data_IF_774823898778
#
_entry.id   IF_774823898778
#
_cell.length_a   1.000
_cell.length_b   1.000
_cell.length_c   1.000
_cell.angle_alpha   90.00
_cell.angle_beta   90.00
_cell.angle_gamma   90.00
#
_symmetry.space_group_name_H-M   'P 1'
#
loop_
_entity.id
_entity.type
_entity.pdbx_description
1 polymer ?
#
# COMPACT_ATOMS: atom_id res chain seq x y z
N UNK A 1 30.60 -36.65 50.35
CA UNK A 1 29.46 -37.97 50.34
C UNK A 1 28.85 -36.72 50.21
N UNK A 2 27.81 -37.48 49.24
CA UNK A 2 26.29 -36.78 49.00
C UNK A 2 26.16 -35.50 48.28
N UNK A 3 25.62 -35.81 46.88
CA UNK A 3 25.63 -34.21 45.90
C UNK A 3 24.18 -34.49 46.07
N UNK A 4 23.33 -33.52 46.82
CA UNK A 4 21.80 -33.01 47.21
C UNK A 4 21.25 -32.81 45.72
N UNK A 5 19.97 -33.27 45.48
CA UNK A 5 19.32 -32.69 44.50
C UNK A 5 18.43 -31.01 44.76
N UNK A 6 18.44 -30.37 44.02
CA UNK A 6 17.08 -29.32 44.05
C UNK A 6 16.68 -29.20 42.65
N UNK A 7 15.68 -29.56 42.91
CA UNK A 7 14.26 -29.59 41.95
C UNK A 7 14.03 -28.08 41.85
N UNK A 8 13.65 -27.49 40.66
CA UNK A 8 12.52 -26.14 40.22
C UNK A 8 11.66 -26.45 39.18
N UNK A 9 10.55 -26.39 39.71
CA UNK A 9 8.73 -26.61 38.93
C UNK A 9 9.35 -25.37 38.53
N UNK A 10 8.56 -25.27 37.22
CA UNK A 10 7.70 -24.30 36.61
C UNK A 10 6.43 -24.59 35.60
N UNK A 11 5.32 -24.39 36.57
CA UNK A 11 4.08 -24.54 36.17
C UNK A 11 3.92 -23.81 34.24
N UNK A 12 3.96 -24.61 33.29
CA UNK A 12 2.93 -24.14 32.20
C UNK A 12 1.86 -24.21 32.65
N UNK A 13 0.77 -23.10 32.08
CA UNK A 13 -0.47 -23.10 32.27
C UNK A 13 -1.31 -23.08 31.08
N UNK A 14 -1.97 -24.14 31.01
CA UNK A 14 -2.76 -24.57 29.45
C UNK A 14 -3.55 -23.21 29.00
N UNK A 15 -3.63 -22.84 27.82
CA UNK A 15 -4.09 -22.27 27.14
C UNK A 15 -4.81 -22.76 25.67
N UNK A 16 -5.85 -22.95 25.76
CA UNK A 16 -7.15 -24.02 24.53
C UNK A 16 -6.83 -23.29 23.53
N UNK A 17 -6.12 -23.49 22.08
CA UNK A 17 -6.28 -22.64 20.61
C UNK A 17 -6.85 -23.93 20.00
N UNK A 18 -8.47 -23.66 19.91
CA UNK A 18 -9.30 -24.12 19.26
C UNK A 18 -8.75 -23.91 17.55
N UNK A 19 -8.47 -24.96 16.44
CA UNK A 19 -8.81 -24.81 15.47
C UNK A 19 -10.14 -23.86 14.75
N UNK A 20 -9.60 -22.85 14.31
CA UNK A 20 -10.39 -22.50 13.34
C UNK A 20 -9.63 -22.73 11.66
N UNK A 21 -10.25 -23.69 11.23
CA UNK A 21 -9.58 -24.13 10.16
C UNK A 21 -10.87 -23.45 8.84
N UNK A 22 -10.26 -22.41 8.41
CA UNK A 22 -10.55 -21.66 7.56
C UNK A 22 -10.39 -22.04 5.87
N UNK A 23 -11.58 -22.23 5.40
CA UNK A 23 -12.01 -22.85 3.68
C UNK A 23 -10.88 -22.68 2.38
N UNK A 24 -10.72 -23.40 1.44
CA UNK A 24 -10.09 -23.36 0.16
C UNK A 24 -10.13 -22.09 -0.65
N UNK A 25 -11.41 -21.25 -0.34
CA UNK A 25 -11.62 -20.08 -1.29
C UNK A 25 -11.92 -18.78 -0.19
N UNK A 26 -11.30 -18.01 -0.42
CA UNK A 26 -11.37 -16.64 -0.03
C UNK A 26 -11.66 -16.36 0.97
N UNK A 27 -9.87 -16.40 1.51
CA UNK A 27 -10.05 -14.67 2.02
C UNK A 27 -8.28 -14.94 2.62
N UNK A 28 -7.63 -13.80 1.47
CA UNK A 28 -6.35 -13.07 1.60
C UNK A 28 -5.74 -12.69 2.51
N UNK A 29 -5.28 -13.77 3.68
CA UNK A 29 -4.37 -13.11 4.62
C UNK A 29 -2.36 -13.48 4.54
N UNK A 30 -2.49 -12.96 3.65
CA UNK A 30 -0.98 -12.40 3.37
C UNK A 30 -0.69 -11.07 2.69
N UNK A 31 -0.67 -10.67 3.79
CA UNK A 31 -1.03 -8.92 3.57
C UNK A 31 1.09 -9.11 4.06
N UNK A 32 1.25 -9.52 2.55
CA UNK A 32 2.98 -8.72 2.13
C UNK A 32 2.69 -7.24 2.26
N UNK A 33 3.48 -6.42 3.15
CA UNK A 33 3.42 -4.54 3.30
C UNK A 33 3.29 -4.33 1.44
N UNK A 34 2.04 -3.91 1.61
CA UNK A 34 2.04 -3.39 0.08
C UNK A 34 2.57 -1.91 0.23
N UNK A 35 3.69 -2.20 -0.56
CA UNK A 35 5.07 -0.69 -0.56
C UNK A 35 4.36 0.20 -0.51
N UNK A 36 4.36 1.11 0.61
CA UNK A 36 4.27 2.35 0.68
C UNK A 36 3.18 2.63 -0.30
N UNK A 37 1.86 2.71 0.06
CA UNK A 37 0.83 3.98 0.27
C UNK A 37 1.19 5.06 0.98
N UNK A 38 2.04 5.82 -0.02
CA UNK A 38 2.47 7.33 0.71
C UNK A 38 1.49 7.87 1.91
N UNK A 39 2.12 7.20 3.03
CA UNK A 39 1.05 8.22 4.22
C UNK A 39 -0.43 7.86 3.63
N UNK A 40 -1.13 7.60 3.42
CA UNK A 40 -2.40 6.82 2.95
C UNK A 40 -3.06 5.63 3.59
N UNK A 41 -2.53 4.78 4.36
CA UNK A 41 -2.85 3.87 4.91
C UNK A 41 -3.01 2.96 4.03
N UNK A 42 -3.58 1.43 4.90
CA UNK A 42 -4.57 0.86 3.74
C UNK A 42 -5.95 0.90 3.17
N UNK A 43 -5.99 0.81 1.72
CA UNK A 43 -6.75 1.17 1.41
C UNK A 43 -8.37 0.10 1.94
N UNK A 44 -9.51 1.94 2.09
CA UNK A 44 -10.49 1.22 2.17
C UNK A 44 -11.77 1.22 1.16
N UNK A 45 -11.20 1.40 -0.19
CA UNK A 45 -12.65 1.56 -0.96
C UNK A 45 -11.90 0.74 -2.47
N UNK A 46 -12.52 0.42 -3.18
CA UNK A 46 -12.34 -0.53 -4.47
C UNK A 46 -11.23 -0.05 -5.19
N UNK A 47 -10.40 -0.25 -5.34
CA UNK A 47 -8.98 0.43 -6.11
C UNK A 47 -8.94 0.78 -8.15
N UNK A 48 -9.86 -0.58 -8.18
CA UNK A 48 -10.24 -1.09 -9.40
C UNK A 48 -11.25 0.32 -10.34
N UNK A 49 -11.97 1.06 -9.31
CA UNK A 49 -12.13 2.77 -9.26
C UNK A 49 -11.43 3.91 -9.86
N UNK A 50 -9.96 3.28 -9.76
CA UNK A 50 -8.31 4.40 -10.19
C UNK A 50 -8.26 3.59 -11.09
N UNK A 51 -8.20 2.63 -12.15
CA UNK A 51 -7.74 2.05 -12.97
C UNK A 51 -7.33 3.25 -14.34
N UNK A 52 -6.13 2.89 -14.84
CA UNK A 52 -6.15 3.79 -15.98
C UNK A 52 -6.81 3.35 -17.19
N UNK A 53 -6.78 4.29 -18.37
CA UNK A 53 -7.06 3.38 -19.94
C UNK A 53 -5.79 2.77 -20.06
N UNK A 54 -5.50 1.74 -20.72
CA UNK A 54 -4.56 0.95 -21.50
C UNK A 54 -3.35 2.52 -22.63
N UNK A 55 -3.97 3.43 -23.06
CA UNK A 55 -2.98 4.03 -23.78
C UNK A 55 -2.71 4.95 -22.68
N UNK A 56 -2.87 5.27 -21.72
CA UNK A 56 -2.31 6.07 -20.23
C UNK A 56 -1.49 5.29 -19.97
N UNK A 57 -1.62 4.12 -19.63
CA UNK A 57 -1.01 2.88 -18.76
C UNK A 57 0.73 2.76 -19.60
N UNK A 58 0.64 2.79 -21.12
CA UNK A 58 1.87 2.15 -21.85
C UNK A 58 2.53 3.63 -22.01
N UNK A 59 2.16 4.76 -21.93
CA UNK A 59 3.28 6.19 -21.66
C UNK A 59 3.33 6.53 -20.29
N UNK A 60 3.23 5.55 -19.26
CA UNK A 60 3.04 6.19 -18.12
C UNK A 60 3.93 5.12 -17.47
N UNK A 61 4.42 4.12 -18.00
CA UNK A 61 5.51 3.50 -17.22
C UNK A 61 6.82 4.06 -17.25
N UNK A 62 7.39 3.38 -15.99
CA UNK A 62 8.91 4.20 -16.25
C UNK A 62 9.76 2.41 -15.21
N UNK A 63 11.00 2.70 -15.62
CA UNK A 63 12.11 2.22 -14.88
C UNK A 63 12.59 3.21 -13.74
N UNK A 64 12.78 2.99 -12.90
CA UNK A 64 13.42 3.75 -11.62
C UNK A 64 14.65 3.05 -11.33
N UNK A 65 15.61 3.90 -11.27
CA UNK A 65 17.12 3.26 -10.90
C UNK A 65 17.20 3.66 -9.06
N UNK A 66 16.72 2.75 -8.44
CA UNK A 66 17.04 2.93 -6.60
C UNK A 66 18.21 2.73 -6.32
N UNK A 67 19.22 3.47 -5.58
CA UNK A 67 20.19 3.43 -5.30
C UNK A 67 20.23 2.60 -3.90
N UNK A 68 20.95 1.82 -3.08
CA UNK A 68 20.99 1.13 -1.84
C UNK A 68 20.92 2.02 -1.36
N UNK A 69 20.10 1.95 0.26
CA UNK A 69 20.00 2.43 1.15
C UNK A 69 19.65 1.51 2.58
N UNK A 70 19.49 2.29 3.65
CA UNK A 70 19.16 1.51 5.06
C UNK A 70 17.68 1.01 4.52
N UNK A 71 16.53 1.14 3.76
CA UNK A 71 15.37 0.90 3.56
C UNK A 71 14.81 0.11 2.15
N UNK A 72 16.13 0.13 1.58
CA UNK A 72 15.66 -0.25 0.04
C UNK A 72 17.13 -0.84 -0.64
N UNK A 73 16.94 -2.06 -1.37
CA UNK A 73 18.04 -2.61 -1.85
C UNK A 73 18.55 -1.81 -3.02
N UNK A 74 19.22 -1.97 -3.69
CA UNK A 74 20.19 -1.13 -4.94
C UNK A 74 19.06 -2.13 -5.89
N UNK A 75 18.58 -1.28 -7.07
CA UNK A 75 17.98 -1.99 -8.19
C UNK A 75 17.12 -1.45 -9.28
N UNK A 76 16.79 -1.67 -10.05
CA UNK A 76 15.78 -0.72 -11.42
C UNK A 76 14.52 -1.42 -10.46
N UNK A 77 13.94 -0.73 -10.59
CA UNK A 77 11.97 -1.19 -10.13
C UNK A 77 11.32 -0.40 -11.39
N UNK A 78 9.76 -0.85 -10.89
CA UNK A 78 9.17 -0.26 -11.93
C UNK A 78 8.66 0.97 -11.56
N UNK A 79 8.43 1.91 -11.73
CA UNK A 79 7.62 3.34 -11.56
C UNK A 79 6.56 3.88 -12.19
N UNK A 80 6.41 5.31 -11.97
CA UNK A 80 5.58 6.16 -12.63
C UNK A 80 5.97 7.23 -13.11
N UNK A 81 6.07 8.19 -14.69
CA UNK A 81 6.31 9.11 -14.93
C UNK A 81 5.34 10.17 -14.08
N UNK A 82 4.62 10.47 -13.76
CA UNK A 82 3.49 11.32 -13.05
C UNK A 82 3.06 10.85 -11.78
N UNK A 83 4.72 10.89 -10.91
CA UNK A 83 4.16 10.29 -9.44
C UNK A 83 3.55 11.57 -8.62
N UNK A 84 2.72 12.66 -8.97
CA UNK A 84 1.76 13.04 -8.55
C UNK A 84 0.59 12.89 -8.72
N UNK A 85 -0.04 12.36 -9.60
CA UNK A 85 -1.10 11.86 -10.37
C UNK A 85 -1.38 10.33 -10.69
N UNK A 86 -0.30 9.10 -10.43
CA UNK A 86 -0.71 8.15 -10.71
C UNK A 86 0.32 7.81 -9.71
N UNK A 87 -0.08 6.59 -9.24
CA UNK A 87 0.62 5.58 -8.40
C UNK A 87 0.63 4.16 -8.85
N UNK A 88 1.95 2.95 -8.20
CA UNK A 88 2.13 1.87 -8.66
C UNK A 88 1.41 1.10 -7.43
N UNK A 89 0.41 0.65 -7.81
CA UNK A 89 -0.42 -0.60 -6.51
C UNK A 89 0.09 -1.64 -7.23
N UNK A 90 0.18 -2.51 -6.02
CA UNK A 90 1.04 -3.98 -5.66
C UNK A 90 0.14 -5.32 -5.38
N UNK A 91 -0.13 -6.06 -5.43
CA UNK A 91 -1.35 -7.14 -4.84
C UNK A 91 -0.46 -8.47 -5.41
N UNK A 92 -0.86 -9.30 -5.10
CA UNK A 92 -0.39 -11.04 -5.07
C UNK A 92 -2.22 -11.50 -5.92
N UNK A 93 -1.79 -12.15 -6.73
CA UNK A 93 -3.01 -12.98 -6.96
C UNK A 93 -2.64 -14.19 -7.70
N UNK A 94 -3.46 -15.47 -6.87
CA UNK A 94 -3.57 -17.16 -7.22
C UNK A 94 -4.13 -17.47 -7.76
N UNK A 95 -4.01 -18.19 -8.42
CA UNK A 95 -4.83 -19.31 -9.75
C UNK A 95 -3.89 -20.69 -9.93
N UNK A 96 -4.77 -21.56 -10.26
CA UNK A 96 -4.09 -23.16 -10.81
C UNK A 96 -3.43 -23.62 -11.58
N UNK A 97 -1.91 -23.86 -11.53
CA UNK A 97 -1.11 -24.45 -12.86
C UNK A 97 -1.54 -25.59 -13.43
N UNK A 98 -2.14 -24.75 -14.89
CA UNK A 98 -2.32 -25.69 -15.86
C UNK A 98 -1.04 -26.18 -17.05
N UNK A 99 -1.32 -26.45 -18.15
CA UNK A 99 -0.27 -26.37 -19.43
C UNK A 99 0.70 -25.09 -19.30
N UNK A 100 -0.10 -23.54 -18.82
CA UNK A 100 0.79 -22.22 -18.88
C UNK A 100 0.11 -21.10 -18.38
N UNK A 101 0.85 -20.58 -18.07
CA UNK A 101 0.02 -19.45 -17.46
C UNK A 101 -1.43 -18.71 -18.05
N UNK A 102 -1.21 -18.86 -19.59
CA UNK A 102 -2.36 -18.01 -20.19
C UNK A 102 -2.89 -16.63 -20.26
N UNK A 103 -1.57 -16.05 -20.03
CA UNK A 103 -1.13 -14.45 -20.10
C UNK A 103 -0.52 -14.31 -21.02
N UNK A 104 -0.71 -13.67 -21.80
CA UNK A 104 -0.63 -12.50 -23.06
C UNK A 104 0.51 -11.13 -22.66
N UNK A 105 1.52 -11.03 -23.34
CA UNK A 105 2.57 -10.39 -22.48
C UNK A 105 2.51 -9.17 -24.32
N UNK A 106 3.11 -7.78 -23.76
CA UNK A 106 3.43 -7.02 -24.40
C UNK A 106 4.76 -6.33 -24.01
N UNK A 107 5.96 -6.28 -25.45
CA UNK A 107 6.94 -5.31 -24.37
C UNK A 107 6.98 -3.71 -24.76
N UNK A 108 6.96 -2.70 -23.95
CA UNK A 108 6.27 -1.06 -24.10
C UNK A 108 7.81 -0.54 -24.56
N UNK A 109 8.96 -1.12 -24.18
CA UNK A 109 10.19 -0.87 -24.23
C UNK A 109 11.09 -2.13 -24.01
N UNK A 110 12.14 -2.03 -24.45
CA UNK A 110 13.41 -3.08 -24.39
C UNK A 110 14.17 -2.64 -26.33
N UNK A 111 14.18 -3.89 -26.41
CA UNK A 111 15.29 -4.56 -27.72
C UNK A 111 16.70 -3.88 -27.59
N UNK A 112 16.83 -4.17 -25.99
CA UNK A 112 18.59 -4.01 -26.06
C UNK A 112 19.00 -5.68 -25.51
N UNK A 113 20.39 -5.53 -25.48
CA UNK A 113 21.24 -6.66 -25.07
C UNK A 113 21.42 -7.06 -23.90
N UNK A 114 20.61 -6.33 -23.04
CA UNK A 114 21.02 -6.08 -21.53
C UNK A 114 19.56 -6.97 -21.17
N UNK A 115 18.81 -7.80 -21.33
CA UNK A 115 17.53 -8.30 -20.76
C UNK A 115 16.57 -7.17 -20.09
N UNK A 116 16.55 -6.02 -20.10
CA UNK A 116 16.16 -4.88 -19.22
C UNK A 116 14.55 -4.57 -20.46
N UNK A 117 13.88 -4.24 -19.51
CA UNK A 117 12.78 -3.75 -20.26
C UNK A 117 11.68 -3.77 -19.71
N UNK A 118 10.32 -3.00 -20.16
CA UNK A 118 8.90 -3.03 -19.41
C UNK A 118 8.11 -3.93 -20.24
N UNK A 119 8.20 -4.76 -19.76
CA UNK A 119 6.54 -5.87 -20.23
C UNK A 119 5.08 -5.71 -19.50
N UNK A 120 4.43 -5.68 -19.93
CA UNK A 120 2.85 -5.43 -19.53
C UNK A 120 2.07 -7.13 -20.29
N UNK A 121 1.24 -6.66 -19.25
CA UNK A 121 0.10 -7.62 -19.71
C UNK A 121 -0.77 -7.26 -20.74
N UNK A 122 -0.69 -7.85 -22.25
CA UNK A 122 -1.63 -7.41 -23.39
C UNK A 122 -3.01 -8.00 -23.04
N UNK A 123 -2.75 -9.42 -22.65
CA UNK A 123 -4.66 -9.46 -22.71
C UNK A 123 -4.33 -11.53 -21.44
N UNK A 124 -5.50 -11.96 -21.62
CA UNK A 124 -5.57 -13.47 -20.99
C UNK A 124 -6.27 -14.57 -21.85
N UNK A 125 -5.75 -15.91 -21.82
CA UNK A 125 -5.84 -16.58 -23.10
C UNK A 125 -7.04 -17.33 -22.66
N UNK A 126 -7.98 -17.25 -23.18
CA UNK A 126 -9.49 -17.64 -23.35
C UNK A 126 -9.10 -19.66 -22.42
N UNK A 127 -9.80 -20.00 -21.78
CA UNK A 127 -9.46 -21.27 -21.02
C UNK A 127 -8.42 -21.48 -20.11
N UNK A 128 -7.37 -20.78 -20.50
CA UNK A 128 -6.15 -20.35 -19.69
C UNK A 128 -6.03 -21.11 -17.83
N UNK A 129 -4.93 -20.83 -17.49
CA UNK A 129 -4.83 -20.61 -16.12
C UNK A 129 -5.09 -19.44 -15.30
N UNK A 130 -4.46 -18.21 -15.79
CA UNK A 130 -4.92 -17.33 -15.10
C UNK A 130 -6.80 -16.27 -15.65
N UNK A 131 -7.11 -17.14 -16.41
CA UNK A 131 -8.56 -17.25 -16.39
C UNK A 131 -9.46 -16.53 -14.96
N UNK A 132 -9.95 -15.71 -15.11
CA UNK A 132 -10.57 -15.08 -14.25
C UNK A 132 -9.75 -15.02 -12.71
N UNK A 133 -8.83 -14.40 -13.08
CA UNK A 133 -7.91 -13.71 -11.99
C UNK A 133 -8.10 -12.60 -11.98
N UNK A 134 -7.45 -11.69 -10.88
CA UNK A 134 -7.27 -10.26 -11.31
C UNK A 134 -7.02 -9.37 -12.10
N UNK A 135 -5.81 -10.41 -12.99
CA UNK A 135 -5.16 -9.43 -13.95
C UNK A 135 -5.62 -8.96 -15.17
N UNK A 136 -5.23 -7.77 -15.02
CA UNK A 136 -5.63 -6.75 -16.05
C UNK A 136 -4.76 -6.54 -17.37
N UNK A 137 -5.33 -6.26 -18.18
CA UNK A 137 -4.40 -5.27 -19.36
C UNK A 137 -3.69 -4.39 -18.92
N UNK A 138 -2.47 -3.80 -19.39
CA UNK A 138 -1.39 -2.77 -18.83
C UNK A 138 -0.83 -3.53 -17.46
N UNK A 139 -1.35 -4.06 -16.90
CA UNK A 139 -0.10 -4.62 -15.61
C UNK A 139 1.16 -4.93 -16.04
N UNK A 140 1.96 -5.12 -14.95
CA UNK A 140 3.25 -5.35 -14.83
C UNK A 140 3.31 -6.79 -14.29
N UNK A 141 3.90 -7.65 -14.45
CA UNK A 141 4.48 -8.81 -13.70
C UNK A 141 5.74 -9.03 -12.98
N UNK A 142 5.49 -8.55 -11.76
CA UNK A 142 7.27 -8.35 -11.14
C UNK A 142 8.01 -9.79 -10.65
N UNK A 143 6.44 -10.66 -9.80
CA UNK A 143 7.24 -11.81 -9.73
C UNK A 143 6.27 -12.84 -9.66
N UNK A 144 6.76 -14.20 -10.34
CA UNK A 144 6.03 -15.46 -10.50
C UNK A 144 6.67 -16.51 -9.48
N UNK A 145 5.63 -16.66 -8.04
CA UNK A 145 5.77 -18.08 -7.09
C UNK A 145 4.97 -19.27 -7.78
N UNK A 146 5.62 -20.36 -7.96
CA UNK A 146 5.35 -21.44 -8.15
C UNK A 146 4.78 -22.16 -6.58
N UNK A 147 4.06 -22.78 -6.44
CA UNK A 147 3.68 -23.60 -4.82
C UNK A 147 3.46 -24.73 -5.45
N UNK A 148 3.64 -25.52 -5.06
CA UNK A 148 3.30 -27.04 -5.38
C UNK A 148 3.28 -27.54 -3.96
N UNK A 149 2.06 -28.24 -3.86
CA UNK A 149 1.47 -29.15 -2.54
C UNK A 149 1.05 -30.54 -3.20
N UNK A 150 1.58 -31.09 -1.96
CA UNK A 150 1.14 -32.62 -1.81
C UNK A 150 -0.03 -32.94 -0.62
N UNK A 151 -1.12 -33.06 -0.41
CA UNK A 151 -1.99 -33.43 0.84
C UNK A 151 -1.53 -35.09 0.26
N UNK A 152 -0.92 -35.89 1.82
CA UNK A 152 -0.89 -37.34 2.11
C UNK A 152 -2.34 -37.34 3.24
N UNK A 153 -3.12 -38.34 2.51
CA UNK A 153 -4.33 -38.39 3.41
C UNK A 153 -3.30 -39.68 4.32
N UNK A 154 -3.36 -40.68 5.21
CA UNK A 154 -3.04 -41.69 5.55
C UNK A 154 -4.33 -42.23 6.41
N UNK A 155 -4.80 -43.57 6.01
CA UNK A 155 -5.87 -44.20 6.88
C UNK A 155 -4.74 -43.99 8.63
N UNK A 156 -5.63 -43.63 9.47
CA UNK A 156 -5.46 -43.36 10.63
C UNK A 156 -4.32 -42.60 10.90
N UNK A 157 -3.86 -41.17 10.20
CA UNK A 157 -2.84 -40.20 10.50
C UNK A 157 -3.22 -38.98 10.34
N UNK A 158 -2.34 -37.99 10.71
CA UNK A 158 -2.74 -36.39 10.81
C UNK A 158 -2.43 -36.32 9.29
N UNK A 159 -3.03 -35.57 8.87
CA UNK A 159 -2.93 -34.68 7.46
C UNK A 159 -1.77 -34.58 7.49
N UNK A 160 -0.81 -34.68 6.16
CA UNK A 160 0.95 -33.75 6.22
C UNK A 160 0.39 -33.23 5.15
N UNK A 161 0.77 -32.12 4.21
CA UNK A 161 1.26 -31.44 3.59
C UNK A 161 2.17 -30.74 3.39
N UNK A 162 3.16 -31.49 2.17
CA UNK A 162 4.21 -31.43 1.58
C UNK A 162 4.45 -29.91 0.44
N UNK A 163 4.95 -28.81 0.92
CA UNK A 163 5.22 -27.78 0.57
C UNK A 163 5.92 -27.32 0.07
N UNK A 164 6.56 -27.15 -1.16
CA UNK A 164 7.54 -26.38 -2.17
C UNK A 164 7.40 -25.21 -2.62
N UNK A 165 8.09 -24.48 -2.86
CA UNK A 165 8.03 -22.86 -3.10
C UNK A 165 9.39 -22.28 -4.24
N UNK A 166 9.30 -21.79 -5.03
CA UNK A 166 10.25 -21.73 -6.37
C UNK A 166 9.64 -20.14 -6.83
N UNK A 167 10.51 -18.66 -6.51
CA UNK A 167 10.22 -17.82 -7.11
C UNK A 167 11.03 -17.37 -8.08
N UNK A 168 10.62 -16.68 -9.40
CA UNK A 168 11.66 -15.52 -10.55
C UNK A 168 10.88 -14.39 -10.34
N UNK A 169 12.09 -13.16 -10.14
CA UNK A 169 11.52 -12.24 -10.49
C UNK A 169 11.13 -11.60 -11.98
N UNK A 170 10.42 -10.97 -12.19
CA UNK A 170 10.57 -10.44 -13.89
C UNK A 170 9.96 -8.71 -13.87
N UNK A 171 10.28 -8.27 -12.77
CA UNK A 171 10.45 -7.01 -12.66
C UNK A 171 11.30 -5.96 -13.58
N UNK A 172 11.20 -5.45 -14.40
CA UNK A 172 12.11 -4.36 -15.31
C UNK A 172 12.77 -5.63 -16.14
N UNK A 173 12.21 -6.49 -16.91
CA UNK A 173 12.62 -7.29 -17.57
C UNK A 173 11.74 -7.20 -18.85
N UNK A 174 13.03 -7.26 -20.31
CA UNK A 174 12.35 -7.59 -21.34
C UNK A 174 11.49 -8.60 -21.57
N UNK A 175 10.89 -8.69 -22.70
CA UNK A 175 9.84 -10.06 -22.91
C UNK A 175 11.10 -11.20 -22.90
N UNK A 176 11.70 -11.29 -23.40
CA UNK A 176 12.49 -12.93 -23.77
C UNK A 176 12.85 -12.82 -22.41
N UNK A 177 13.44 -12.21 -21.32
CA UNK A 177 13.91 -12.25 -20.48
C UNK A 177 12.91 -12.79 -19.24
N UNK A 178 11.86 -11.72 -19.32
CA UNK A 178 10.57 -12.22 -18.74
C UNK A 178 9.88 -14.01 -18.65
N UNK A 179 9.95 -14.35 -20.17
CA UNK A 179 9.19 -15.32 -20.41
C UNK A 179 10.13 -16.75 -20.41
N UNK A 180 11.75 -16.22 -20.57
CA UNK A 180 12.85 -17.13 -19.99
C UNK A 180 13.38 -17.08 -18.66
N UNK A 181 12.51 -16.31 -17.71
CA UNK A 181 12.70 -16.76 -16.18
C UNK A 181 11.07 -17.54 -15.64
N UNK A 182 10.23 -17.01 -16.28
CA UNK A 182 9.39 -18.08 -15.93
C UNK A 182 9.08 -19.35 -16.38
N UNK A 183 9.83 -19.69 -17.91
CA UNK A 183 9.80 -20.66 -18.03
C UNK A 183 11.04 -21.74 -17.66
N UNK A 184 12.14 -20.80 -16.28
CA UNK A 184 12.84 -21.64 -15.74
C UNK A 184 12.29 -22.29 -14.08
N UNK A 185 10.89 -21.81 -14.09
CA UNK A 185 10.35 -22.77 -12.88
C UNK A 185 10.22 -24.06 -13.42
N UNK A 186 9.93 -24.99 -12.27
CA UNK A 186 9.94 -26.47 -12.86
C UNK A 186 8.53 -27.10 -13.32
N UNK A 187 8.55 -28.15 -14.01
CA UNK A 187 7.24 -29.00 -14.89
C UNK A 187 6.61 -29.52 -14.08
N UNK A 188 5.27 -29.46 -14.22
CA UNK A 188 4.49 -29.86 -13.62
C UNK A 188 4.80 -31.49 -13.67
N UNK A 189 4.39 -32.26 -12.33
CA UNK A 189 4.64 -33.26 -11.91
C UNK A 189 2.78 -34.07 -11.60
N UNK A 190 2.84 -34.77 -12.00
CA UNK A 190 1.51 -35.93 -11.67
C UNK A 190 1.66 -36.37 -10.02
N UNK A 191 0.51 -35.99 -9.56
CA UNK A 191 -0.11 -36.30 -7.70
C UNK A 191 0.45 -35.70 -7.21
N UNK A 192 0.49 -33.95 -7.93
CA UNK A 192 0.61 -32.63 -7.17
C UNK A 192 -0.58 -31.83 -7.68
N UNK A 193 -0.48 -30.92 -6.84
CA UNK A 193 -1.75 -29.46 -7.02
C UNK A 193 -0.74 -28.10 -7.23
N UNK A 194 -0.18 -27.89 -8.21
CA UNK A 194 0.51 -26.75 -8.70
C UNK A 194 -0.70 -25.44 -8.91
N UNK A 195 0.07 -24.10 -8.22
CA UNK A 195 -0.66 -23.05 -8.11
C UNK A 195 0.50 -22.04 -8.75
N UNK A 196 0.18 -21.00 -9.23
CA UNK A 196 1.13 -19.73 -9.29
C UNK A 196 0.87 -18.66 -8.68
N UNK A 197 1.75 -18.43 -7.85
CA UNK A 197 1.35 -16.62 -7.19
C UNK A 197 2.29 -15.90 -7.71
N UNK A 198 1.19 -14.71 -8.11
CA UNK A 198 2.15 -13.79 -9.37
C UNK A 198 1.79 -12.46 -8.70
N UNK A 199 2.89 -11.81 -8.13
CA UNK A 199 3.04 -10.59 -7.80
C UNK A 199 3.07 -9.29 -8.97
N UNK A 200 1.71 -8.41 -8.81
CA UNK A 200 1.29 -7.64 -10.23
C UNK A 200 1.26 -6.45 -9.97
N UNK A 201 1.96 -5.49 -10.47
CA UNK A 201 1.76 -3.58 -10.37
C UNK A 201 1.24 -3.33 -11.28
N UNK A 202 0.03 -2.75 -10.75
CA UNK A 202 -0.53 -1.74 -11.93
C UNK A 202 -0.50 -0.20 -11.54
N UNK A 203 -0.78 0.52 -12.57
CA UNK A 203 -0.69 1.41 -12.14
C UNK A 203 -2.09 2.34 -11.77
N UNK A 204 -2.79 3.04 -11.49
CA UNK A 204 -3.78 3.97 -11.12
C UNK A 204 -3.72 5.10 -10.62
N UNK A 205 -4.92 6.17 -11.46
CA UNK A 205 -5.01 7.70 -11.25
C UNK A 205 -5.03 7.65 -9.18
N UNK A 206 -4.42 8.44 -8.61
CA UNK A 206 -4.41 9.18 -7.71
C UNK A 206 -5.51 9.95 -7.00
N UNK A 207 -6.20 8.94 -6.09
CA UNK A 207 -7.88 9.54 -5.46
C UNK A 207 -7.41 11.49 -4.79
N UNK A 208 -8.20 12.03 -5.45
CA UNK A 208 -8.08 13.23 -4.86
C UNK A 208 -9.00 14.03 -3.71
N UNK A 209 -8.94 14.60 -3.06
CA UNK A 209 -9.92 15.36 -2.09
C UNK A 209 -9.52 16.96 -1.99
N UNK A 210 -10.77 17.14 -2.36
CA UNK A 210 -10.94 18.99 -2.21
C UNK A 210 -11.22 19.38 -1.32
N UNK A 211 -10.31 19.98 -0.75
CA UNK A 211 -10.16 20.78 0.53
C UNK A 211 -10.80 22.32 0.69
N UNK A 212 -12.10 22.62 1.21
CA UNK A 212 -12.35 23.79 1.56
C UNK A 212 -11.88 24.50 2.82
N UNK A 213 -11.28 25.53 2.49
CA UNK A 213 -10.56 26.28 3.49
C UNK A 213 -10.80 27.86 4.02
N UNK A 214 -11.17 27.58 5.04
CA UNK A 214 -12.60 29.06 5.79
C UNK A 214 -11.26 29.57 6.35
N UNK A 215 -11.35 31.21 6.22
CA UNK A 215 -10.30 32.11 7.13
C UNK A 215 -11.14 32.59 7.89
N UNK A 216 -10.59 32.99 9.16
CA UNK A 216 -11.33 34.08 10.14
C UNK A 216 -11.52 35.45 9.71
N UNK A 217 -12.54 35.85 10.17
CA UNK A 217 -13.14 37.06 9.53
C UNK A 217 -12.15 38.38 9.69
N UNK A 218 -11.42 38.22 10.84
CA UNK A 218 -10.51 39.34 11.00
C UNK A 218 -9.33 39.27 10.07
N UNK A 219 -9.25 38.15 8.97
CA UNK A 219 -8.08 38.05 8.49
C UNK A 219 -8.56 38.76 6.75
N UNK A 220 -9.46 39.10 6.24
CA UNK A 220 -10.55 39.40 5.49
C UNK A 220 -9.85 39.05 4.19
N UNK A 221 -9.62 37.71 4.13
CA UNK A 221 -9.45 36.58 2.90
C UNK A 221 -10.09 35.94 2.90
N UNK A 222 -10.46 35.29 1.40
CA UNK A 222 -11.52 34.78 1.04
C UNK A 222 -11.28 33.27 1.09
N UNK A 223 -12.71 32.78 1.40
CA UNK A 223 -12.45 31.42 1.42
C UNK A 223 -11.62 30.53 -0.05
N UNK A 224 -10.48 29.39 0.44
CA UNK A 224 -10.05 28.95 -0.84
C UNK A 224 -10.60 27.44 -0.94
N UNK A 225 -9.90 26.77 -2.26
CA UNK A 225 -10.11 25.14 -1.97
C UNK A 225 -8.90 24.78 -3.15
N UNK A 226 -8.27 24.07 -2.30
CA UNK A 226 -6.88 23.22 -2.80
C UNK A 226 -7.62 21.89 -2.91
N UNK A 227 -6.55 21.21 -4.04
CA UNK A 227 -7.10 19.67 -4.10
C UNK A 227 -5.35 18.80 -3.71
N UNK A 228 -6.22 18.39 -2.96
CA UNK A 228 -4.83 17.34 -1.95
C UNK A 228 -5.16 15.99 -2.53
N UNK A 229 -3.59 15.34 -3.20
CA UNK A 229 -3.94 13.82 -3.12
C UNK A 229 -4.00 12.97 -2.17
N UNK A 230 -4.58 12.01 -2.21
CA UNK A 230 -4.80 10.98 -0.76
C UNK A 230 -3.05 10.60 -0.66
N UNK A 231 -3.09 10.60 1.27
CA UNK A 231 -1.81 10.34 1.20
C UNK A 231 -1.11 11.61 2.01
N UNK A 232 -1.57 12.59 0.78
CA UNK A 232 -0.75 13.99 1.30
C UNK A 232 -0.78 14.33 3.10
N UNK A 233 -0.05 14.68 3.43
CA UNK A 233 0.05 15.86 4.94
C UNK A 233 -0.32 16.82 4.76
N UNK A 234 -1.42 16.71 5.44
CA UNK A 234 -2.45 18.05 5.27
C UNK A 234 -1.99 19.30 5.70
N UNK A 235 -0.72 19.51 6.86
CA UNK A 235 -0.31 20.54 6.69
C UNK A 235 1.12 21.22 5.51
N UNK A 236 1.99 20.33 5.12
CA UNK A 236 2.30 20.45 4.27
C UNK A 236 2.28 20.41 3.15
N UNK A 237 0.68 19.78 2.16
CA UNK A 237 0.28 20.15 1.38
C UNK A 237 -0.68 21.42 1.30
N UNK A 238 -1.04 21.73 2.40
CA UNK A 238 -1.18 23.65 2.67
C UNK A 238 -0.54 24.12 2.49
N UNK A 239 0.51 24.08 3.03
CA UNK A 239 1.86 25.37 2.95
C UNK A 239 2.84 25.05 1.45
N UNK A 240 2.38 24.20 0.58
CA UNK A 240 3.01 24.01 -0.57
C UNK A 240 2.32 24.86 -1.29
N UNK A 241 0.76 24.79 -1.02
CA UNK A 241 -0.15 25.99 -1.95
C UNK A 241 -0.40 27.10 -1.23
N UNK A 242 0.58 27.63 -0.74
CA UNK A 242 0.69 29.13 0.22
C UNK A 242 -0.39 29.24 0.81
N UNK A 243 -1.21 28.26 1.81
CA UNK A 243 -1.69 28.55 2.29
C UNK A 243 -1.22 29.08 4.06
N UNK A 244 -1.57 29.98 4.17
CA UNK A 244 -0.88 30.71 5.82
C UNK A 244 -1.65 29.80 6.96
N UNK A 245 -0.68 29.12 7.72
CA UNK A 245 -0.87 28.45 8.64
C UNK A 245 -0.03 28.80 9.97
N UNK A 246 -0.14 28.19 10.95
CA UNK A 246 0.11 28.62 12.18
C UNK A 246 -0.11 30.20 13.06
N UNK A 247 -1.47 29.93 13.58
CA UNK A 247 -2.09 30.60 14.30
C UNK A 247 -1.18 31.17 15.32
N UNK A 248 -1.31 32.93 15.78
CA UNK A 248 -0.08 33.36 16.27
C UNK A 248 -0.49 33.42 17.77
N UNK A 249 -1.88 32.82 17.72
CA UNK A 249 -2.38 32.67 19.50
C UNK A 249 -2.26 31.52 20.06
N UNK A 250 -1.83 30.65 19.40
CA UNK A 250 -1.64 29.07 19.36
C UNK A 250 -0.91 28.93 20.73
N UNK A 251 -0.57 28.72 21.86
CA UNK A 251 0.96 28.66 22.59
C UNK A 251 0.93 26.94 22.28
N UNK A 252 2.52 26.51 22.49
CA UNK A 252 3.14 25.53 22.75
C UNK A 252 2.30 24.50 23.98
N UNK A 253 2.37 23.21 23.77
CA UNK A 253 2.07 22.68 24.97
C UNK A 253 2.71 22.03 26.05
N UNK A 254 4.34 21.64 25.42
CA UNK A 254 4.89 21.50 26.32
C UNK A 254 5.51 22.81 26.83
N UNK A 255 5.47 23.98 26.28
CA UNK A 255 6.84 25.34 26.68
C UNK A 255 5.50 26.23 27.57
N UNK A 256 4.38 26.11 27.08
CA UNK A 256 2.98 27.46 27.29
C UNK A 256 3.19 28.54 26.59
N UNK A 257 4.51 28.64 25.69
CA UNK A 257 5.39 30.05 25.12
C UNK A 257 5.04 30.23 23.74
N UNK A 258 4.85 30.96 22.63
CA UNK A 258 5.14 31.21 21.36
C UNK A 258 5.65 29.89 20.91
N UNK A 259 5.64 29.80 19.61
CA UNK A 259 6.46 29.29 18.83
C UNK A 259 5.72 27.83 18.27
N UNK A 260 6.66 27.67 16.58
CA UNK A 260 6.39 26.44 15.88
C UNK A 260 7.16 25.27 16.23
N UNK A 261 6.61 24.28 16.89
CA UNK A 261 7.46 23.30 16.51
C UNK A 261 7.82 22.05 15.31
N UNK A 262 8.13 22.66 14.28
CA UNK A 262 8.20 21.98 12.79
C UNK A 262 7.53 20.64 12.84
N UNK A 263 6.24 20.97 13.22
CA UNK A 263 5.42 19.34 12.91
C UNK A 263 5.70 18.25 13.86
N UNK A 264 6.48 18.59 14.79
CA UNK A 264 6.37 17.83 16.18
C UNK A 264 5.25 17.71 17.06
N UNK A 265 4.22 18.18 16.69
CA UNK A 265 2.81 18.03 17.37
C UNK A 265 2.71 18.21 18.74
N UNK A 266 3.73 19.52 18.49
CA UNK A 266 3.63 20.04 20.62
C UNK A 266 2.88 21.25 20.33
N UNK A 267 2.88 21.81 19.05
CA UNK A 267 2.82 23.10 19.16
C UNK A 267 1.22 23.82 19.01
N UNK A 268 0.22 23.55 18.95
CA UNK A 268 -1.07 23.41 17.96
C UNK A 268 -1.17 24.98 17.48
N UNK A 269 -0.20 25.00 16.87
CA UNK A 269 0.01 26.22 15.90
C UNK A 269 -0.70 25.67 14.09
N UNK A 270 -0.55 24.72 14.00
CA UNK A 270 -1.25 23.96 13.04
C UNK A 270 -2.47 23.57 13.21
N UNK A 271 -3.27 23.55 14.43
CA UNK A 271 -4.60 23.36 14.34
C UNK A 271 -5.33 23.69 13.76
N UNK A 272 -6.70 22.87 13.38
CA UNK A 272 -7.40 23.48 12.40
C UNK A 272 -9.04 22.78 12.84
N UNK A 273 -9.74 23.55 12.61
CA UNK A 273 -11.15 22.69 12.74
C UNK A 273 -11.96 21.90 11.85
N UNK A 274 -12.04 20.84 11.88
CA UNK A 274 -12.53 20.36 10.80
C UNK A 274 -14.39 20.43 10.87
N UNK A 275 -14.76 21.21 9.84
CA UNK A 275 -16.34 21.32 9.64
C UNK A 275 -17.27 20.32 9.11
N UNK A 276 -16.55 19.72 8.06
CA UNK A 276 -16.66 18.51 6.96
C UNK A 276 -15.79 17.45 7.03
N UNK A 277 -16.10 16.36 6.01
CA UNK A 277 -15.09 15.25 5.67
C UNK A 277 -14.09 15.04 6.75
N UNK A 278 -14.34 14.74 8.23
CA UNK A 278 -13.39 14.42 9.15
C UNK A 278 -12.98 12.91 8.88
N UNK A 279 -13.74 11.84 8.28
CA UNK A 279 -13.53 10.49 7.82
C UNK A 279 -12.28 10.35 6.86
N UNK A 280 -12.32 11.44 5.28
CA UNK A 280 -11.19 11.40 5.08
C UNK A 280 -9.88 11.48 5.75
N UNK A 281 -9.47 11.75 7.18
CA UNK A 281 -8.46 11.57 7.27
C UNK A 281 -8.18 10.71 8.45
N UNK A 282 -6.91 10.36 8.90
CA UNK A 282 -6.34 9.38 9.51
C UNK A 282 -6.67 9.51 10.77
N UNK A 283 -6.80 8.61 11.34
CA UNK A 283 -7.56 8.74 12.53
C UNK A 283 -6.28 9.52 14.09
N UNK A 284 -6.70 9.83 15.02
CA UNK A 284 -5.70 10.90 15.95
C UNK A 284 -5.17 9.59 16.58
N UNK A 285 -4.04 9.96 16.55
CA UNK A 285 -3.04 9.01 17.88
C UNK A 285 -3.47 9.96 18.93
N UNK A 286 -2.97 8.92 19.84
CA UNK A 286 -3.69 8.98 21.45
C UNK A 286 -2.77 10.46 21.82
N UNK A 287 -1.73 10.99 21.70
CA UNK A 287 -0.71 12.52 22.24
C UNK A 287 -1.66 13.79 21.35
N UNK A 288 -2.05 13.06 19.88
CA UNK A 288 -3.31 14.24 19.68
C UNK A 288 -4.41 14.50 20.42
N UNK A 289 -5.30 13.06 20.35
CA UNK A 289 -6.07 13.62 21.44
C UNK A 289 -6.15 13.97 22.53
N UNK A 290 -5.55 13.63 23.60
CA UNK A 290 -4.85 14.33 24.82
C UNK A 290 -4.65 15.57 24.84
N UNK A 291 -4.02 16.10 23.47
CA UNK A 291 -3.56 17.65 23.23
C UNK A 291 -5.03 18.37 22.28
N UNK A 292 -5.54 17.82 22.42
CA UNK A 292 -7.16 18.30 21.57
C UNK A 292 -8.60 17.41 21.78
N UNK A 293 -8.60 17.51 24.02
CA UNK A 293 -9.37 16.96 24.52
C UNK A 293 -10.66 18.20 24.61
N UNK A 294 -10.10 19.60 24.63
CA UNK A 294 -10.69 20.46 24.45
C UNK A 294 -11.76 20.66 23.21
N UNK A 295 -11.40 20.06 21.88
CA UNK A 295 -12.19 20.21 20.95
C UNK A 295 -12.11 19.07 20.27
N UNK A 296 -13.33 18.29 20.14
CA UNK A 296 -13.71 16.52 19.41
C UNK A 296 -13.42 17.05 17.80
N UNK A 297 -13.47 18.48 17.04
CA UNK A 297 -13.03 18.39 15.57
C UNK A 297 -11.58 19.20 15.44
N UNK A 298 -11.24 19.19 16.37
CA UNK A 298 -10.19 20.00 16.15
C UNK A 298 -9.07 18.70 15.63
N UNK A 299 -7.87 19.62 14.54
CA UNK A 299 -7.36 18.18 14.31
C UNK A 299 -5.47 19.51 14.23
N UNK A 300 -4.62 18.31 14.43
CA UNK A 300 -3.21 19.07 13.84
C UNK A 300 -3.29 18.65 12.45
N UNK A 301 -2.68 19.62 11.88
CA UNK A 301 -2.83 19.68 10.19
C UNK A 301 -1.30 18.66 9.81
N UNK A 302 -0.38 18.78 10.95
CA UNK A 302 1.11 18.05 11.01
C UNK A 302 0.92 16.84 10.96
N UNK A 303 0.23 16.21 11.76
CA UNK A 303 -0.41 14.39 12.04
C UNK A 303 -1.71 14.15 11.19
N UNK A 304 -2.20 14.79 10.67
CA UNK A 304 -3.34 14.74 9.38
C UNK A 304 -3.21 14.41 8.51
N UNK A 305 -3.43 12.95 8.24
CA UNK A 305 -3.17 12.66 6.44
C UNK A 305 -4.54 12.45 5.61
N UNK A 306 -4.25 13.09 4.30
CA UNK A 306 -5.42 13.30 3.61
C UNK A 306 -6.30 12.11 2.57
N UNK A 307 -7.12 11.61 2.77
CA UNK A 307 -7.56 10.62 1.54
C UNK A 307 -6.91 9.40 2.31
N UNK A 308 -7.18 9.51 3.27
CA UNK A 308 -6.27 8.02 4.44
C UNK A 308 -7.05 6.80 3.98
N UNK A 309 -6.81 5.84 3.76
CA UNK A 309 -7.60 4.57 2.43
C UNK A 309 -8.14 4.77 1.48
N UNK A 310 -6.74 5.58 0.84
CA UNK A 310 -7.31 6.14 -0.32
C UNK A 310 -8.59 6.25 -1.20
N UNK A 311 -8.94 7.38 -0.13
CA UNK A 311 -10.86 7.75 -0.38
C UNK A 311 -10.43 9.15 -1.37
N UNK A 312 -11.60 9.59 -1.46
CA UNK A 312 -11.70 10.97 -2.43
C UNK A 312 -12.76 11.12 -1.81
N UNK A 313 -12.82 12.90 -1.87
CA UNK A 313 -14.31 13.30 -1.75
C UNK A 313 -13.79 14.75 -1.52
N UNK A 314 -15.13 15.13 -0.53
CA UNK A 314 -14.78 16.85 -0.35
C UNK A 314 -15.07 17.15 1.45
N UNK A 315 -13.92 18.05 1.35
CA UNK A 315 -13.90 18.50 3.28
C UNK A 315 -13.80 19.80 3.49
N UNK A 316 -14.34 20.24 4.44
CA UNK A 316 -14.02 21.56 5.00
C UNK A 316 -13.55 21.86 6.40
N UNK A 317 -12.55 22.92 5.86
CA UNK A 317 -11.34 23.53 7.57
C UNK A 317 -11.21 24.38 7.72
N UNK A 318 -11.95 24.67 8.72
CA UNK A 318 -10.90 26.35 9.40
C UNK A 318 -10.11 26.64 9.82
N UNK A 319 -9.08 27.40 9.52
CA UNK A 319 -7.44 27.45 9.62
C UNK A 319 -7.94 28.39 10.76
N UNK A 320 -6.93 28.78 11.74
CA UNK A 320 -6.33 29.10 12.78
C UNK A 320 -7.52 29.43 13.73
N UNK A 321 -8.17 28.53 14.69
CA UNK A 321 -9.19 28.32 15.15
C UNK A 321 -9.44 29.23 16.46
N UNK A 322 -8.24 29.51 16.94
CA UNK A 322 -8.41 30.74 17.73
C UNK A 322 -8.69 32.10 17.51
N UNK A 323 -8.75 32.23 16.61
CA UNK A 323 -9.05 33.96 15.75
C UNK A 323 -10.37 33.88 15.48
N UNK A 324 -11.37 32.79 15.65
CA UNK A 324 -12.47 33.20 15.23
C UNK A 324 -14.01 33.41 16.04
#
# INVERSE_FOLDING_TARGET
MISQLVTVSLLLTKGTLGNALSTPFGKTTRNIATQTLQGAGPATVDLNQYNLPVETIEEEWCAVVVQKTAENEEGIYLGCKSNSEVFVDTFLTTFPRKEGMGIELLELAGGRDDDLGITVVSGLVPGGSAEGSEIMTGDSIAEVSLVRSKTKIGDNRPISEQNQEWTVKTECFSYDATVKAIQSLPPIIEGYEDYFTVKVRRLRSRPKVRVKLQYPPEQNEPDAIIEMNAGENLRQGMLVRGIKLNDPLAKRFDTKSGGNCGAGGLCRTCQVTVMSGGELLNDQRVAEKQMLADNSRARLACKAIVGFGMQEGDMTIRVNPNQW
#
